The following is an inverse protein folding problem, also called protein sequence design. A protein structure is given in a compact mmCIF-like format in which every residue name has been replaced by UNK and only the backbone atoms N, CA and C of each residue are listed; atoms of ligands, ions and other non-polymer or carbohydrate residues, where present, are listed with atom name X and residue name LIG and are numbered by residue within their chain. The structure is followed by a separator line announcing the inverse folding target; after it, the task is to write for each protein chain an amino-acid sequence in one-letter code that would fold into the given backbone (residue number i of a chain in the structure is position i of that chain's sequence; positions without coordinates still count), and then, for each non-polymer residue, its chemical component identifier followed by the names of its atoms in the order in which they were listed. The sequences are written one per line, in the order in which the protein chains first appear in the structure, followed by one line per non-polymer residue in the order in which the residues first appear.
data_IF_183745600405
#
_entry.id   IF_183745600405
#
_cell.length_a   1.000
_cell.length_b   1.000
_cell.length_c   1.000
_cell.angle_alpha   90.00
_cell.angle_beta   90.00
_cell.angle_gamma   90.00
#
_symmetry.space_group_name_H-M   'P 1'
#
loop_
_entity.id
_entity.type
_entity.pdbx_description
1 polymer ?
#
# COMPACT_ATOMS: atom_id res chain seq x y z
N UNK A 1 22.31 10.56 -11.77
CA UNK A 1 20.75 10.45 -11.94
C UNK A 1 20.29 11.54 -13.24
N UNK A 2 19.55 11.33 -13.98
CA UNK A 2 19.93 11.59 -15.64
C UNK A 2 18.82 12.78 -15.34
N UNK A 3 19.61 13.92 -15.93
CA UNK A 3 18.47 15.09 -16.50
C UNK A 3 16.76 14.29 -16.66
N UNK A 4 16.42 13.79 -17.93
CA UNK A 4 15.55 12.97 -18.51
C UNK A 4 14.71 12.01 -17.07
N UNK A 5 15.52 11.65 -16.01
CA UNK A 5 14.91 10.93 -15.33
C UNK A 5 14.02 11.78 -14.16
N UNK A 6 15.11 13.23 -13.88
CA UNK A 6 14.31 14.38 -13.31
C UNK A 6 12.86 14.92 -14.27
N UNK A 7 12.96 15.33 -14.89
CA UNK A 7 11.91 15.81 -15.92
C UNK A 7 10.60 14.73 -16.27
N UNK A 8 11.49 13.78 -16.07
CA UNK A 8 9.99 12.41 -16.39
C UNK A 8 9.46 12.94 -14.29
N UNK A 9 9.62 12.52 -13.77
CA UNK A 9 9.11 12.74 -12.21
C UNK A 9 8.55 14.17 -11.76
N UNK A 10 9.29 15.16 -12.68
CA UNK A 10 8.31 16.29 -12.10
C UNK A 10 6.89 16.80 -12.93
N UNK A 11 6.99 15.69 -14.29
CA UNK A 11 5.35 15.62 -15.51
C UNK A 11 4.74 14.90 -14.74
N UNK A 12 5.34 13.64 -14.25
CA UNK A 12 4.33 12.70 -13.08
C UNK A 12 3.86 13.27 -12.06
N UNK A 13 4.89 14.48 -11.14
CA UNK A 13 3.69 14.58 -10.10
C UNK A 13 2.65 16.40 -10.64
N UNK A 14 3.06 16.67 -11.62
CA UNK A 14 1.92 17.52 -12.18
C UNK A 14 0.37 16.89 -12.57
N UNK A 15 0.71 15.61 -13.45
CA UNK A 15 -0.51 14.77 -13.95
C UNK A 15 -1.36 14.60 -12.53
N UNK A 16 -0.33 14.14 -11.23
CA UNK A 16 -1.12 13.40 -10.42
C UNK A 16 -1.56 14.77 -9.97
N UNK A 17 -1.47 15.85 -9.54
CA UNK A 17 -2.21 16.80 -8.86
C UNK A 17 -3.03 17.56 -10.10
N UNK A 18 -3.09 17.34 -11.04
CA UNK A 18 -4.65 17.17 -11.84
C UNK A 18 -5.71 16.30 -11.66
N UNK A 19 -4.93 14.99 -11.64
CA UNK A 19 -6.08 13.72 -11.21
C UNK A 19 -6.18 13.86 -9.46
N UNK A 20 -5.76 14.35 -8.80
CA UNK A 20 -6.32 15.04 -7.51
C UNK A 20 -7.08 15.87 -7.49
N UNK A 21 -7.66 17.17 -8.05
CA UNK A 21 -7.89 18.05 -8.39
C UNK A 21 -9.29 17.59 -9.10
N UNK A 22 -9.25 16.79 -10.06
CA UNK A 22 -10.43 16.17 -10.43
C UNK A 22 -11.39 14.84 -9.71
N UNK A 23 -10.63 14.10 -8.85
CA UNK A 23 -11.30 13.98 -7.98
C UNK A 23 -12.21 14.32 -6.67
N UNK A 24 -11.41 15.88 -6.50
CA UNK A 24 -11.65 16.32 -5.32
C UNK A 24 -13.56 17.14 -6.42
N UNK A 25 -13.21 17.63 -7.45
CA UNK A 25 -14.09 18.27 -8.12
C UNK A 25 -15.63 17.00 -8.37
N UNK A 26 -15.21 15.83 -8.55
CA UNK A 26 -15.72 15.06 -8.80
C UNK A 26 -16.22 14.48 -7.24
N UNK A 27 -16.10 14.76 -6.49
CA UNK A 27 -16.28 14.30 -4.99
C UNK A 27 -16.98 15.37 -4.06
N UNK A 28 -17.08 16.82 -4.78
CA UNK A 28 -17.67 17.74 -4.61
C UNK A 28 -16.76 18.33 -3.01
N UNK A 29 -15.52 18.25 -2.76
CA UNK A 29 -15.06 18.26 -1.79
C UNK A 29 -12.94 17.59 -1.49
N UNK A 30 -12.65 18.93 -0.75
CA UNK A 30 -11.02 18.74 -0.67
C UNK A 30 -10.58 17.72 -0.37
N UNK A 31 -9.88 16.83 -0.28
CA UNK A 31 -9.30 15.35 0.21
C UNK A 31 -7.89 15.78 1.13
N UNK A 32 -8.08 15.45 2.50
CA UNK A 32 -7.22 15.77 3.38
C UNK A 32 -5.61 15.77 3.19
N UNK A 33 -4.78 16.73 3.37
CA UNK A 33 -3.55 17.21 2.98
C UNK A 33 -2.67 15.66 2.65
N UNK A 34 -2.61 14.87 3.82
CA UNK A 34 -1.72 13.70 4.17
C UNK A 34 -1.98 13.05 2.90
N UNK A 35 -3.01 12.39 2.60
CA UNK A 35 -3.86 11.93 1.27
C UNK A 35 -3.36 12.42 0.38
N UNK A 36 -3.06 13.30 -0.12
CA UNK A 36 -2.65 14.40 -1.44
C UNK A 36 -1.41 13.88 -1.44
N UNK A 37 -0.25 14.19 -0.43
CA UNK A 37 0.97 13.95 -0.08
C UNK A 37 1.38 12.30 -0.53
N UNK A 38 0.30 11.69 0.36
CA UNK A 38 0.67 10.15 -0.05
C UNK A 38 0.68 9.85 -1.82
N UNK A 39 -0.51 10.12 -2.29
CA UNK A 39 -0.54 10.04 -3.80
C UNK A 39 -0.05 10.74 -4.95
N UNK A 40 0.82 11.72 -4.04
CA UNK A 40 1.76 12.99 -5.22
C UNK A 40 3.17 11.94 -5.14
N UNK A 41 3.31 11.52 -4.10
CA UNK A 41 4.72 10.67 -3.65
C UNK A 41 4.45 9.18 -3.99
N UNK A 42 3.70 8.55 -3.67
CA UNK A 42 3.52 6.92 -4.03
C UNK A 42 2.93 6.69 -5.21
N UNK A 43 3.57 6.39 -6.37
CA UNK A 43 3.36 5.40 -7.65
C UNK A 43 2.45 3.87 -6.90
N UNK A 44 0.82 4.46 -6.56
CA UNK A 44 0.24 3.82 -5.96
C UNK A 44 0.06 2.10 -6.57
N UNK A 45 -0.02 2.40 -8.80
CA UNK A 45 0.21 1.37 -9.40
C UNK A 45 1.59 0.48 -9.09
N UNK A 46 2.65 1.28 -8.67
CA UNK A 46 3.80 0.24 -8.28
C UNK A 46 3.79 -0.66 -7.25
N UNK A 47 2.91 -0.64 -6.40
CA UNK A 47 2.35 -1.50 -5.11
C UNK A 47 1.72 -2.87 -6.45
N UNK A 48 1.63 -2.26 -7.30
CA UNK A 48 1.00 -3.70 -8.10
C UNK A 48 2.25 -4.23 -8.59
N UNK A 49 3.09 -3.75 -8.82
CA UNK A 49 4.42 -4.84 -9.28
C UNK A 49 4.95 -5.79 -8.39
N UNK A 50 4.20 -5.43 -6.91
CA UNK A 50 4.50 -6.12 -5.83
C UNK A 50 2.84 -7.23 -5.88
N UNK A 51 2.42 -7.00 -6.90
CA UNK A 51 1.12 -7.83 -6.75
C UNK A 51 1.58 -9.09 -7.85
N UNK A 52 2.13 -9.95 -7.32
CA UNK A 52 1.61 -11.59 -8.06
C UNK A 52 0.77 -12.59 -7.18
N UNK A 53 0.51 -12.01 -5.86
CA UNK A 53 -0.21 -12.69 -4.87
C UNK A 53 -0.92 -11.79 -3.95
N UNK A 54 -2.27 -12.20 -3.49
CA UNK A 54 -3.20 -11.72 -2.68
C UNK A 54 -2.71 -10.54 -1.20
N UNK A 55 -1.16 -10.84 -1.20
CA UNK A 55 -0.53 -9.88 0.15
C UNK A 55 0.42 -8.70 -1.09
N UNK A 56 0.31 -7.80 0.20
CA UNK A 56 2.06 -6.87 -0.66
C UNK A 56 3.12 -7.89 -0.54
N UNK A 57 3.33 -8.46 -1.83
CA UNK A 57 4.48 -9.71 -1.96
C UNK A 57 5.46 -8.87 -2.44
N UNK A 58 6.49 -8.06 -1.60
CA UNK A 58 7.62 -7.34 -2.01
C UNK A 58 8.23 -8.59 -2.63
N UNK A 59 8.63 -8.79 -3.87
CA UNK A 59 9.11 -10.18 -4.57
C UNK A 59 10.71 -8.87 -4.38
N UNK A 60 11.06 -10.19 -3.04
CA UNK A 60 12.46 -9.57 -2.71
C UNK A 60 13.10 -10.31 -3.86
N UNK A 61 13.59 -9.78 -4.90
CA UNK A 61 14.52 -10.54 -5.84
C UNK A 61 15.94 -11.29 -5.09
N UNK A 62 16.04 -12.68 -5.30
CA UNK A 62 17.14 -13.26 -4.51
C UNK A 62 18.21 -13.53 -5.79
N UNK A 63 19.04 -13.49 -5.62
CA UNK A 63 20.26 -13.85 -6.69
C UNK A 63 20.91 -15.00 -6.10
N UNK A 64 20.45 -16.13 -6.63
CA UNK A 64 21.14 -17.36 -6.71
C UNK A 64 21.87 -17.95 -7.52
N UNK A 65 23.17 -18.11 -7.86
CA UNK A 65 24.39 -17.99 -9.28
C UNK A 65 24.18 -19.59 -9.61
N UNK A 66 23.36 -20.47 -8.64
CA UNK A 66 23.12 -21.64 -9.19
C UNK A 66 21.78 -22.14 -10.03
N UNK A 67 20.85 -21.12 -9.58
CA UNK A 67 19.40 -21.08 -10.11
C UNK A 67 19.32 -20.19 -10.68
N UNK A 68 20.12 -18.93 -11.11
CA UNK A 68 19.81 -18.24 -12.29
C UNK A 68 18.13 -17.14 -11.68
N UNK A 69 18.19 -16.96 -10.53
CA UNK A 69 17.21 -16.39 -9.93
C UNK A 69 16.02 -16.52 -9.15
N UNK A 70 15.99 -16.74 -7.81
CA UNK A 70 15.04 -17.28 -7.37
C UNK A 70 14.11 -16.20 -6.40
N UNK A 71 12.54 -15.93 -6.83
CA UNK A 71 11.73 -15.22 -5.88
C UNK A 71 11.37 -15.35 -4.68
N UNK A 72 12.29 -14.22 -3.85
CA UNK A 72 12.18 -14.72 -2.26
C UNK A 72 10.66 -14.34 -2.08
N UNK A 73 9.86 -14.50 -1.65
CA UNK A 73 8.47 -13.56 -0.95
C UNK A 73 9.13 -13.25 0.33
N UNK A 74 8.83 -11.58 0.13
CA UNK A 74 8.76 -11.38 1.93
C UNK A 74 7.59 -10.42 1.91
N UNK A 75 6.84 -11.12 2.98
CA UNK A 75 5.61 -10.73 3.62
C UNK A 75 5.48 -9.38 4.42
N UNK A 76 4.55 -9.03 4.21
CA UNK A 76 5.23 -7.82 5.29
C UNK A 76 3.60 -8.16 6.19
N UNK A 77 3.68 -7.72 7.21
CA UNK A 77 3.16 -8.26 8.45
C UNK A 77 2.57 -6.57 9.62
N UNK A 78 2.00 -6.31 8.97
CA UNK A 78 1.63 -4.77 9.86
C UNK A 78 0.86 -5.58 11.42
N UNK A 79 1.57 -4.64 12.09
CA UNK A 79 0.72 -5.01 13.44
C UNK A 79 -1.05 -5.36 13.62
N UNK A 80 -1.48 -4.60 12.57
CA UNK A 80 -2.84 -5.69 12.72
C UNK A 80 -3.46 -6.50 11.44
N UNK A 81 -2.22 -7.70 11.90
CA UNK A 81 -2.15 -8.60 10.88
C UNK A 81 -3.42 -9.91 11.76
N UNK A 82 -2.68 -9.56 12.80
CA UNK A 82 -3.26 -10.50 14.56
C UNK A 82 -4.61 -9.90 14.40
N UNK A 83 -5.31 -9.15 13.67
CA UNK A 83 -6.81 -8.67 13.79
C UNK A 83 -7.25 -8.92 12.02
N UNK A 84 -6.68 -9.43 11.28
CA UNK A 84 -6.89 -9.32 9.62
C UNK A 84 -6.74 -8.57 8.83
N UNK A 85 -6.42 -7.05 9.51
CA UNK A 85 -6.50 -5.78 8.88
C UNK A 85 -5.40 -5.40 8.02
N UNK A 86 -4.49 -6.43 7.79
CA UNK A 86 -3.56 -5.82 6.66
C UNK A 86 -3.81 -4.92 5.14
N UNK A 87 -3.24 -4.28 5.00
CA UNK A 87 -3.51 -3.56 3.24
C UNK A 87 -2.75 -4.97 2.35
N UNK A 88 -3.80 -4.62 1.74
CA UNK A 88 -3.64 -5.99 0.11
C UNK A 88 -3.35 -4.65 -1.26
N UNK A 89 -4.43 -4.13 -1.18
CA UNK A 89 -3.89 -2.85 -2.06
C UNK A 89 -4.26 -1.50 -1.49
N UNK A 90 -3.85 -0.61 -2.24
CA UNK A 90 -4.72 0.85 -2.29
C UNK A 90 -4.65 1.33 -3.39
N UNK A 91 -6.06 1.58 -3.53
CA UNK A 91 -6.59 2.67 -5.27
C UNK A 91 -5.68 3.35 -5.60
N UNK A 92 -5.83 3.48 -7.17
CA UNK A 92 -5.70 3.88 -7.93
C UNK A 92 -7.03 5.13 -7.58
N UNK A 93 -6.54 6.38 -8.17
CA UNK A 93 -7.52 7.59 -8.47
C UNK A 93 -8.78 7.41 -9.17
N UNK A 94 -8.01 6.94 -10.19
CA UNK A 94 -9.48 6.79 -11.25
C UNK A 94 -10.49 5.56 -11.07
N UNK A 95 -9.40 4.45 -10.25
CA UNK A 95 -10.35 3.38 -9.40
C UNK A 95 -11.37 3.66 -8.23
N UNK A 96 -11.02 4.75 -7.58
CA UNK A 96 -11.70 5.44 -6.23
C UNK A 96 -12.85 5.39 -6.00
N UNK A 97 -13.18 6.28 -7.74
CA UNK A 97 -14.43 6.40 -7.81
C UNK A 97 -15.65 5.28 -8.19
N UNK A 98 -15.09 3.85 -9.15
CA UNK A 98 -16.11 3.37 -9.23
C UNK A 98 -16.12 2.40 -7.91
N UNK A 99 -14.85 2.68 -6.96
CA UNK A 99 -14.80 1.76 -5.77
C UNK A 99 -15.96 2.09 -5.05
N UNK A 100 -16.18 3.60 -4.78
CA UNK A 100 -17.00 4.37 -4.15
C UNK A 100 -18.51 4.48 -3.93
N UNK A 101 -18.73 4.08 -5.40
CA UNK A 101 -20.08 3.99 -6.08
C UNK A 101 -20.54 2.38 -5.50
N UNK A 102 -19.42 1.72 -6.06
CA UNK A 102 -19.74 0.28 -5.61
C UNK A 102 -19.77 -0.27 -4.36
N UNK A 103 -19.17 0.16 -3.60
CA UNK A 103 -18.86 -0.14 -1.50
C UNK A 103 -20.43 0.72 -1.11
N UNK A 104 -20.32 1.85 -1.58
CA UNK A 104 -21.49 2.85 -0.89
C UNK A 104 -22.60 2.67 -1.18
N UNK A 105 -23.19 1.37 -1.17
CA UNK A 105 -24.34 0.76 -1.26
C UNK A 105 -25.28 1.18 -0.27
N UNK A 106 -26.89 1.40 -0.39
CA UNK A 106 -27.81 1.70 0.40
C UNK A 106 -27.26 1.34 1.98
N UNK A 107 -27.01 0.17 2.33
CA UNK A 107 -26.31 0.04 3.74
C UNK A 107 -25.10 0.51 4.00
N UNK A 108 -24.44 1.46 3.12
CA UNK A 108 -22.67 2.17 3.27
C UNK A 108 -23.59 3.42 3.08
N UNK A 109 -24.28 4.00 2.63
CA UNK A 109 -24.41 5.72 2.46
C UNK A 109 -24.09 6.85 3.76
N UNK A 110 -24.49 5.71 5.21
CA UNK A 110 -23.97 6.46 6.07
C UNK A 110 -22.90 7.14 6.28
N UNK A 111 -21.78 6.74 5.62
CA UNK A 111 -20.15 6.92 5.42
C UNK A 111 -19.65 7.56 4.50
N UNK A 112 -20.24 7.69 3.17
CA UNK A 112 -20.02 8.46 2.48
C UNK A 112 -19.15 9.39 2.13
N UNK A 113 -19.87 10.45 3.39
CA UNK A 113 -20.07 12.40 3.56
C UNK A 113 -18.53 12.05 4.64
N UNK A 114 -18.47 11.02 5.42
CA UNK A 114 -17.57 11.05 6.60
C UNK A 114 -16.00 10.49 6.24
N UNK A 115 -16.08 9.74 4.93
CA UNK A 115 -15.29 8.88 5.02
C UNK A 115 -15.02 8.56 2.99
N UNK A 116 -13.66 8.20 3.05
CA UNK A 116 -13.18 8.06 1.16
C UNK A 116 -12.45 6.42 1.55
N UNK A 117 -12.62 5.41 0.81
CA UNK A 117 -12.45 4.14 0.58
C UNK A 117 -11.01 4.33 -0.42
N UNK A 118 -9.39 4.42 0.59
CA UNK A 118 -8.66 4.22 -0.24
C UNK A 118 -8.14 2.71 -0.39
N UNK A 119 -8.54 1.80 -0.25
CA UNK A 119 -7.72 0.14 -0.23
C UNK A 119 -8.67 -0.81 0.53
N UNK A 120 -7.89 -1.91 0.47
CA UNK A 120 -8.64 -2.98 1.21
C UNK A 120 -7.41 -4.32 1.68
N UNK A 121 -8.26 -4.62 2.53
CA UNK A 121 -7.01 -5.87 3.30
C UNK A 121 -7.18 -7.29 2.29
N UNK A 122 -6.65 -7.70 2.99
CA UNK A 122 -6.37 -9.15 2.32
C UNK A 122 -7.94 -9.91 2.52
N UNK A 123 -8.46 -9.60 3.74
CA UNK A 123 -10.35 -10.10 3.62
C UNK A 123 -11.48 -9.48 2.94
N UNK A 124 -10.50 -8.24 1.98
CA UNK A 124 -11.55 -7.54 1.04
C UNK A 124 -12.34 -6.14 1.96
N UNK A 125 -11.73 -6.09 3.48
CA UNK A 125 -12.79 -4.98 4.16
C UNK A 125 -12.00 -4.19 3.78
N UNK A 126 -12.44 -2.63 3.38
CA UNK A 126 -12.46 -1.52 2.89
C UNK A 126 -11.57 -0.80 3.51
N UNK A 127 -10.35 -0.34 3.34
CA UNK A 127 -9.48 1.15 4.03
C UNK A 127 -10.13 2.29 3.99
N UNK A 128 -10.40 2.98 4.85
CA UNK A 128 -11.23 4.27 4.34
C UNK A 128 -10.21 5.12 5.21
N UNK A 129 -10.49 6.70 4.71
CA UNK A 129 -9.41 7.63 5.58
C UNK A 129 -10.87 8.72 5.84
N UNK A 130 -11.26 9.09 7.06
CA UNK A 130 -11.47 10.24 7.55
C UNK A 130 -11.35 11.79 6.79
N UNK A 131 -12.65 12.43 6.13
CA UNK A 131 -12.29 13.24 5.48
C UNK A 131 -13.10 14.67 6.20
N UNK A 132 -13.78 14.45 7.48
CA UNK A 132 -14.61 15.73 7.56
C UNK A 132 -13.52 16.09 8.90
N UNK A 133 -14.16 17.30 9.50
CA UNK A 133 -13.12 17.62 10.57
C UNK A 133 -13.19 17.03 11.69
N UNK A 134 -13.68 16.37 12.09
CA UNK A 134 -13.64 15.55 13.32
C UNK A 134 -13.03 14.16 13.13
N UNK A 135 -12.70 13.62 12.04
CA UNK A 135 -11.99 12.22 11.61
C UNK A 135 -10.60 12.60 10.10
N UNK A 136 -10.51 13.74 10.19
CA UNK A 136 -9.33 14.11 8.86
C UNK A 136 -8.34 13.48 9.07
N UNK A 137 -8.19 12.28 7.84
CA UNK A 137 -6.52 11.55 8.02
C UNK A 137 -6.77 10.60 8.83
N UNK A 138 -7.61 10.60 9.69
CA UNK A 138 -7.64 8.94 10.70
C UNK A 138 -7.72 8.46 9.75
N UNK A 139 -7.34 6.78 9.84
CA UNK A 139 -7.19 5.83 8.75
C UNK A 139 -8.27 4.74 9.75
N UNK A 140 -9.12 3.75 8.69
CA UNK A 140 -9.99 2.94 9.68
C UNK A 140 -10.35 2.18 8.52
N UNK A 141 -10.47 0.80 9.31
CA UNK A 141 -11.12 0.05 8.13
C UNK A 141 -12.64 -0.38 8.39
N UNK A 142 -13.30 -0.72 8.00
CA UNK A 142 -15.15 -1.33 7.97
C UNK A 142 -14.89 -2.79 8.11
N UNK A 143 -15.41 -3.19 9.24
CA UNK A 143 -15.29 -4.75 9.97
C UNK A 143 -16.41 -5.07 9.04
N UNK A 144 -16.77 -5.70 8.02
CA UNK A 144 -18.00 -6.45 7.79
C UNK A 144 -18.84 -7.18 8.33
N UNK A 145 -17.51 -8.22 9.14
CA UNK A 145 -18.22 -9.50 9.91
C UNK A 145 -18.90 -8.26 11.00
N UNK A 146 -18.27 -7.27 11.59
CA UNK A 146 -18.58 -6.91 12.99
C UNK A 146 -19.78 -5.73 12.90
N UNK A 147 -19.91 -5.08 11.58
CA UNK A 147 -20.44 -4.29 10.81
C UNK A 147 -19.86 -2.79 12.01
N UNK A 148 -18.33 -2.12 11.93
CA UNK A 148 -18.59 -1.38 13.05
C UNK A 148 -16.90 -1.03 11.45
N UNK A 149 -16.80 0.25 12.17
CA UNK A 149 -15.86 0.92 11.82
C UNK A 149 -14.68 0.58 13.07
N UNK A 150 -12.81 0.08 12.86
CA UNK A 150 -12.14 0.34 13.90
C UNK A 150 -11.15 0.87 12.99
N UNK A 151 -10.71 1.82 14.03
CA UNK A 151 -9.51 2.75 13.80
C UNK A 151 -8.34 2.01 14.16
N UNK A 152 -7.18 2.36 12.69
CA UNK A 152 -6.08 1.84 13.06
C UNK A 152 -5.04 2.85 13.27
N UNK A 153 -5.07 4.01 12.64
CA UNK A 153 -4.26 5.01 12.88
C UNK A 153 -4.46 6.18 12.54
N UNK A 154 -3.85 7.51 13.41
CA UNK A 154 -4.14 8.86 13.48
C UNK A 154 -4.09 9.31 11.89
N UNK A 155 -2.67 8.95 11.07
CA UNK A 155 -2.88 9.25 9.52
C UNK A 155 -2.44 8.05 8.73
N UNK A 156 -2.31 8.31 7.61
CA UNK A 156 -1.87 6.83 6.57
C UNK A 156 -0.41 6.56 6.59
N UNK A 157 0.12 8.26 6.59
CA UNK A 157 1.90 7.74 7.68
C UNK A 157 2.10 6.79 8.60
N UNK A 158 1.46 7.33 9.59
CA UNK A 158 1.29 6.40 10.75
C UNK A 158 0.41 5.36 10.31
N UNK A 159 0.37 4.78 10.16
CA UNK A 159 -0.38 3.10 8.98
C UNK A 159 0.39 2.57 8.65
N UNK A 160 1.20 3.13 8.10
CA UNK A 160 2.88 2.88 6.84
C UNK A 160 3.72 2.42 7.82
N UNK A 161 3.89 3.34 8.64
CA UNK A 161 5.10 3.21 9.67
C UNK A 161 4.73 2.10 10.78
N UNK A 162 3.40 1.92 10.65
CA UNK A 162 3.16 0.56 11.49
C UNK A 162 3.26 -0.83 10.50
N UNK A 163 3.48 -0.94 9.61
CA UNK A 163 4.00 -2.40 8.46
C UNK A 163 5.18 -2.48 8.46
N UNK A 164 5.53 -3.76 9.39
CA UNK A 164 6.49 -4.30 9.38
C UNK A 164 6.80 -5.31 8.20
N UNK A 165 8.21 -5.32 8.01
CA UNK A 165 8.38 -6.60 7.15
C UNK A 165 8.88 -8.15 8.24
N UNK A 166 7.87 -9.10 7.98
CA UNK A 166 8.20 -10.20 8.77
C UNK A 166 8.38 -11.56 7.87
N UNK A 167 10.05 -11.36 8.61
CA UNK A 167 10.94 -12.04 8.53
C UNK A 167 10.64 -14.07 9.24
N UNK A 168 9.49 -14.19 9.44
CA UNK A 168 9.31 -15.47 10.12
C UNK A 168 9.01 -16.42 9.22
N UNK A 169 9.37 -16.73 8.68
CA UNK A 169 9.42 -18.46 8.02
C UNK A 169 8.48 -18.73 6.86
N UNK A 170 8.43 -18.11 6.14
CA UNK A 170 7.64 -18.21 4.61
C UNK A 170 8.86 -17.90 3.80
N UNK A 171 9.93 -17.65 3.45
CA UNK A 171 10.75 -17.28 2.51
C UNK A 171 11.26 -18.44 1.41
N UNK A 172 11.19 -18.33 0.03
CA UNK A 172 11.50 -19.15 -0.95
C UNK A 172 12.91 -18.49 -0.80
N UNK A 173 13.79 -18.73 0.04
CA UNK A 173 15.28 -18.64 0.41
C UNK A 173 15.93 -20.06 0.47
N UNK A 174 16.48 -19.93 -0.16
CA UNK A 174 17.79 -21.27 -0.22
C UNK A 174 17.83 -21.93 0.59
N UNK A 175 17.62 -23.32 0.53
CA UNK A 175 18.31 -24.36 1.63
C UNK A 175 18.98 -24.16 2.64
N UNK A 176 18.36 -24.20 4.56
CA UNK A 176 19.65 -23.39 5.35
C UNK A 176 20.21 -21.89 5.05
N UNK A 177 19.46 -21.33 4.44
CA UNK A 177 19.59 -19.57 4.44
C UNK A 177 18.62 -18.92 5.16
N UNK A 178 18.80 -18.22 5.86
CA UNK A 178 17.87 -16.97 6.67
C UNK A 178 17.98 -15.25 5.97
N UNK A 179 17.28 -14.86 7.10
CA UNK A 179 17.22 -13.41 6.04
C UNK A 179 18.35 -12.77 6.76
N UNK A 180 19.00 -13.21 7.70
CA UNK A 180 20.13 -12.65 8.57
C UNK A 180 21.46 -13.03 7.37
N UNK A 181 21.37 -13.95 6.25
CA UNK A 181 22.18 -14.13 5.19
C UNK A 181 22.04 -13.12 3.88
N UNK A 182 20.92 -12.23 4.30
CA UNK A 182 20.54 -11.34 3.01
C UNK A 182 21.45 -9.98 3.16
N UNK A 183 22.55 -9.75 1.91
CA UNK A 183 23.02 -8.31 2.10
C UNK A 183 22.62 -7.71 0.38
N UNK A 184 23.80 -6.49 0.31
CA UNK A 184 23.00 -5.61 -0.47
C UNK A 184 24.10 -4.70 -1.18
N UNK A 185 24.99 -4.52 -2.64
CA UNK A 185 25.78 -3.83 -2.87
C UNK A 185 25.09 -2.57 -3.12
N UNK A 186 25.98 -1.34 -2.81
CA UNK A 186 25.90 -0.29 -2.85
C UNK A 186 24.88 -0.26 -5.00
N UNK A 187 24.37 0.42 -4.59
CA UNK A 187 24.21 0.77 -6.46
C UNK A 187 23.09 -0.57 -6.87
N UNK A 188 22.76 -1.82 -6.22
CA UNK A 188 21.93 -2.70 -6.52
C UNK A 188 20.35 -2.18 -6.12
N UNK A 189 19.04 -3.15 -7.06
CA UNK A 189 17.86 -3.03 -6.48
C UNK A 189 17.14 -4.20 -6.15
N UNK A 190 18.31 -5.32 -6.48
CA UNK A 190 17.74 -6.69 -5.74
C UNK A 190 18.83 -6.99 -4.05
N UNK A 191 18.27 -7.97 -3.97
CA UNK A 191 19.15 -8.74 -2.32
C UNK A 191 19.77 -9.98 -2.82
N UNK A 192 21.25 -10.22 -2.42
CA UNK A 192 21.78 -11.40 -2.41
C UNK A 192 21.39 -12.41 -1.63
N UNK A 193 22.10 -13.38 -0.87
CA UNK A 193 22.43 -14.27 -0.35
C UNK A 193 23.72 -14.66 0.04
N UNK A 194 24.00 -14.66 1.14
CA UNK A 194 25.89 -14.96 1.30
C UNK A 194 25.65 -16.72 0.75
N UNK A 195 26.62 -16.58 0.40
CA UNK A 195 26.97 -17.69 0.27
C UNK A 195 27.95 -18.10 1.24
N UNK A 196 27.93 -18.86 1.98
CA UNK A 196 28.88 -19.00 3.11
C UNK A 196 30.08 -19.53 2.48
N UNK A 197 31.67 -19.63 2.76
CA UNK A 197 32.96 -20.48 2.62
C UNK A 197 32.91 -22.01 2.76
#
# INVERSE_FOLDING_TARGET
MDYLDHLGRVLDIERRKIQISNLEIELNRELPVLLKIFYLIYQVNDLRKLKKSSHIDFNLLVYDEERNYTNGMALFISKYKEFGYDITLFYEFDSIKNVIKNFFNDDFLKYQNDYIVIGETSWHFPIMIGINSKNCDKVYVYDLDKDQLVFLADSIFEYLMNIKLDFSNNYNLPEGKSVDDLYKNWGEDFWRVRQDA
#
